data_IF_817805066206
#
_entry.id   IF_817805066206
#
_cell.length_a   1.000
_cell.length_b   1.000
_cell.length_c   1.000
_cell.angle_alpha   90.00
_cell.angle_beta   90.00
_cell.angle_gamma   90.00
#
_symmetry.space_group_name_H-M   'P 1'
#
loop_
_entity.id
_entity.type
_entity.pdbx_description
1 polymer ?
#
# COMPACT_ATOMS: atom_id res chain seq x y z
N UNK A 1 -12.71 -4.94 -4.27
CA UNK A 1 -12.46 -4.71 -5.50
C UNK A 1 -10.77 -5.28 -5.61
N UNK A 2 -10.96 -6.52 -5.89
CA UNK A 2 -9.18 -6.64 -6.42
C UNK A 2 -8.48 -5.69 -7.50
N UNK A 3 -9.46 -4.97 -8.35
CA UNK A 3 -8.50 -4.20 -9.45
C UNK A 3 -8.10 -2.82 -9.23
N UNK A 4 -8.50 -2.55 -8.10
CA UNK A 4 -7.15 -1.42 -6.97
C UNK A 4 -6.04 -1.16 -6.96
N UNK A 5 -5.88 -3.23 -6.76
CA UNK A 5 -4.47 -3.32 -5.92
C UNK A 5 -3.44 -3.65 -7.47
N UNK A 6 -3.72 -3.88 -8.18
CA UNK A 6 -2.85 -4.27 -9.57
C UNK A 6 -2.56 -2.87 -9.80
N UNK A 7 -3.02 -1.69 -9.75
CA UNK A 7 -2.17 -0.32 -9.93
C UNK A 7 -0.91 -0.25 -8.68
N UNK A 8 -0.76 -0.91 -7.60
CA UNK A 8 0.42 -1.08 -7.10
C UNK A 8 1.46 -1.91 -7.79
N UNK A 9 2.56 -0.82 -7.99
CA UNK A 9 4.05 -1.84 -8.53
C UNK A 9 5.41 -1.21 -7.45
N UNK A 10 5.85 -2.34 -6.44
CA UNK A 10 7.06 -2.29 -5.97
C UNK A 10 8.00 -2.29 -6.77
N UNK A 11 8.99 -1.89 -6.87
CA UNK A 11 10.66 -1.99 -7.51
C UNK A 11 11.29 -2.49 -5.82
N UNK A 12 11.76 -4.20 -6.34
CA UNK A 12 12.74 -4.64 -5.62
C UNK A 12 13.95 -4.97 -5.18
N UNK A 13 14.03 -3.67 -6.27
CA UNK A 13 15.72 -3.50 -6.61
C UNK A 13 16.11 -1.90 -6.51
N UNK A 14 14.81 -0.90 -6.18
CA UNK A 14 14.95 0.43 -6.25
C UNK A 14 16.13 0.60 -4.95
N UNK A 15 16.76 1.62 -4.43
CA UNK A 15 17.15 2.13 -3.00
C UNK A 15 15.78 2.53 -2.00
N UNK A 16 14.78 2.67 -2.81
CA UNK A 16 13.80 3.00 -1.51
C UNK A 16 13.26 2.15 -1.20
N UNK A 17 12.68 1.83 0.05
CA UNK A 17 12.43 0.51 1.05
C UNK A 17 11.01 0.27 0.76
N UNK A 18 10.48 -0.92 0.74
CA UNK A 18 9.51 -1.84 0.07
C UNK A 18 8.43 -0.62 0.52
N UNK A 19 8.47 -0.56 2.10
CA UNK A 19 7.16 -0.41 2.79
C UNK A 19 7.04 1.77 2.86
N UNK A 20 8.47 2.23 1.73
CA UNK A 20 7.99 3.55 1.87
C UNK A 20 7.65 3.56 0.40
N UNK A 21 7.86 2.76 -0.85
CA UNK A 21 7.13 2.64 -2.04
C UNK A 21 5.45 2.57 -1.84
N UNK A 22 5.00 1.11 -0.93
CA UNK A 22 4.00 1.08 -0.77
C UNK A 22 3.20 2.01 -0.29
N UNK A 23 3.71 2.93 0.95
CA UNK A 23 3.60 3.69 1.48
C UNK A 23 2.80 4.75 0.29
N UNK A 24 3.66 5.42 -0.34
CA UNK A 24 3.95 6.18 -1.45
C UNK A 24 2.54 6.15 -2.66
N UNK A 25 2.41 4.64 -3.02
CA UNK A 25 1.33 4.18 -3.76
C UNK A 25 0.08 4.27 -3.47
N UNK A 26 -0.08 3.71 -2.45
CA UNK A 26 -1.33 3.90 -0.87
C UNK A 26 -1.84 5.75 -1.20
N UNK A 27 -0.46 6.26 -0.67
CA UNK A 27 -1.12 7.62 -0.27
C UNK A 27 -1.43 8.73 -2.03
N UNK A 28 -0.76 8.13 -2.83
CA UNK A 28 -1.18 8.47 -4.33
C UNK A 28 -2.83 7.97 -5.16
N UNK A 29 -3.09 6.52 -4.27
CA UNK A 29 -4.41 5.90 -4.81
C UNK A 29 -5.34 6.83 -3.94
N UNK A 30 -4.80 7.26 -2.15
CA UNK A 30 -5.99 8.22 -1.48
C UNK A 30 -6.24 9.90 -2.37
N UNK A 31 -4.80 10.11 -2.26
CA UNK A 31 -5.04 11.58 -3.07
C UNK A 31 -5.73 11.67 -4.53
N UNK A 32 -5.47 10.68 -5.18
CA UNK A 32 -6.27 10.83 -6.83
C UNK A 32 -7.77 10.60 -6.68
N UNK A 33 -8.25 10.26 -4.92
CA UNK A 33 -9.69 9.92 -5.22
C UNK A 33 -10.19 8.54 -5.69
N UNK A 34 -9.31 7.66 -5.62
CA UNK A 34 -9.53 6.53 -6.32
C UNK A 34 -10.16 5.34 -4.90
N UNK A 35 -9.44 5.65 -3.37
CA UNK A 35 -9.72 5.48 -2.06
C UNK A 35 -10.55 6.37 -2.00
N UNK A 36 -11.74 6.08 -1.72
CA UNK A 36 -12.73 6.85 -0.27
C UNK A 36 -12.27 6.71 0.97
N UNK A 37 -12.23 8.07 1.72
CA UNK A 37 -11.54 7.51 3.39
C UNK A 37 -13.19 7.56 3.75
N UNK A 38 -12.56 5.85 4.49
CA UNK A 38 -13.98 4.94 5.01
C UNK A 38 -13.86 3.57 4.37
N UNK A 39 -13.27 3.69 3.12
CA UNK A 39 -13.43 2.56 1.91
C UNK A 39 -12.18 1.71 2.47
N UNK A 40 -12.92 0.65 3.06
CA UNK A 40 -12.17 -0.66 3.43
C UNK A 40 -11.05 -0.78 2.45
N UNK A 41 -9.77 -0.35 3.28
CA UNK A 41 -8.96 -0.98 2.81
C UNK A 41 -8.23 -2.47 2.64
N UNK A 42 -7.69 -3.50 1.54
CA UNK A 42 -7.61 -4.50 2.00
C UNK A 42 -6.66 -5.04 3.05
N UNK A 43 -7.27 -5.78 3.43
CA UNK A 43 -6.20 -6.25 4.96
C UNK A 43 -4.89 -6.21 4.45
N UNK A 44 -4.01 -6.26 5.39
CA UNK A 44 -2.36 -6.68 5.12
C UNK A 44 -1.94 -7.52 4.43
N UNK A 45 -2.41 -9.06 4.98
CA UNK A 45 -2.55 -10.41 4.47
C UNK A 45 -2.36 -10.07 3.20
N UNK A 46 -3.70 -9.91 2.67
CA UNK A 46 -4.06 -9.34 0.98
C UNK A 46 -2.70 -8.49 0.26
N UNK A 47 -2.69 -7.74 1.08
CA UNK A 47 -1.62 -6.73 0.13
C UNK A 47 -0.40 -7.26 0.37
N UNK A 48 0.10 -8.42 1.10
CA UNK A 48 1.27 -9.42 1.17
C UNK A 48 1.01 -10.13 0.22
N UNK A 49 0.29 -10.64 0.26
CA UNK A 49 -0.02 -12.04 -1.22
C UNK A 49 -0.26 -11.19 -2.80
N UNK A 50 -0.79 -10.22 -2.55
CA UNK A 50 -0.86 -9.46 -3.80
C UNK A 50 0.22 -8.84 -4.47
N UNK A 51 1.20 -8.61 -3.42
CA UNK A 51 2.44 -7.40 -3.76
C UNK A 51 3.77 -8.63 -3.57
N UNK A 52 3.44 -9.77 -3.14
CA UNK A 52 4.97 -10.68 -2.68
C UNK A 52 5.82 -9.96 -1.98
N UNK A 53 5.18 -9.72 -0.67
CA UNK A 53 5.93 -8.91 0.52
C UNK A 53 5.63 -9.33 1.55
N UNK A 54 6.52 -9.20 2.71
CA UNK A 54 5.85 -9.41 4.09
C UNK A 54 5.48 -8.74 4.46
N UNK A 55 4.59 -9.71 5.40
CA UNK A 55 3.78 -8.77 6.07
C UNK A 55 3.44 -7.67 6.97
N UNK A 56 5.09 -7.63 7.82
CA UNK A 56 5.51 -6.30 8.44
C UNK A 56 5.73 -5.38 7.75
N UNK A 57 6.19 -5.42 6.47
CA UNK A 57 6.67 -4.38 5.62
C UNK A 57 5.16 -3.68 5.12
N UNK A 58 4.07 -4.23 4.67
CA UNK A 58 2.65 -3.98 4.33
C UNK A 58 2.44 -3.30 5.96
N UNK A 59 2.65 -4.01 7.02
CA UNK A 59 1.81 -3.12 7.99
C UNK A 59 2.35 -1.79 8.13
N UNK A 60 3.95 -1.45 8.81
CA UNK A 60 5.16 -0.51 8.32
C UNK A 60 4.46 0.79 7.58
N UNK A 61 3.92 0.25 6.38
CA UNK A 61 3.49 1.42 5.03
C UNK A 61 2.12 1.90 5.32
N UNK A 62 1.17 0.62 6.21
CA UNK A 62 -0.15 1.17 6.27
C UNK A 62 -0.11 2.12 7.67
N UNK A 63 0.34 2.03 8.57
CA UNK A 63 0.85 2.59 10.28
C UNK A 63 1.47 3.93 9.64
N UNK A 64 2.69 3.89 8.58
CA UNK A 64 2.61 4.94 8.45
C UNK A 64 1.80 5.93 7.59
N UNK A 65 0.69 5.51 7.03
CA UNK A 65 -0.20 6.15 6.17
C UNK A 65 -1.26 6.91 7.27
N UNK A 66 -1.26 5.63 8.27
CA UNK A 66 -2.65 6.60 9.12
C UNK A 66 -2.08 7.39 10.30
N UNK A 67 -0.60 7.84 10.26
CA UNK A 67 0.27 8.73 11.33
C UNK A 67 0.24 9.88 10.55
N UNK A 68 0.58 9.23 9.65
CA UNK A 68 0.79 11.19 8.39
C UNK A 68 -1.18 11.45 8.16
N UNK A 69 -2.17 10.84 8.84
CA UNK A 69 -3.81 11.37 8.29
C UNK A 69 -3.81 12.24 9.43
#
# INVERSE_FOLDING_TARGET
MPEKLDKIRLDHNSYISLHVQLHNQLRRLIVSGRWRNGERIPTEMQLSRHLDISRTTVRIATQRLEVEG
#
